data_IF_322515436507
#
_entry.id   IF_322515436507
#
_cell.length_a   1.000
_cell.length_b   1.000
_cell.length_c   1.000
_cell.angle_alpha   90.00
_cell.angle_beta   90.00
_cell.angle_gamma   90.00
#
_symmetry.space_group_name_H-M   'P 1'
#
loop_
_entity.id
_entity.type
_entity.pdbx_description
1 polymer ?
#
# COMPACT_ATOMS: atom_id res chain seq x y z
N UNK A 1 73.67 2.39 -5.73
CA UNK A 1 72.35 2.02 -5.92
C UNK A 1 70.97 2.27 -4.91
N UNK A 2 70.38 3.68 -5.02
CA UNK A 2 69.44 3.41 -4.19
C UNK A 2 67.90 3.47 -5.09
N UNK A 3 67.24 2.14 -4.49
CA UNK A 3 66.22 1.60 -4.93
C UNK A 3 64.65 2.28 -4.45
N UNK A 4 64.08 2.77 -5.45
CA UNK A 4 62.43 3.78 -4.86
C UNK A 4 61.67 2.69 -4.27
N UNK A 5 61.15 2.27 -3.21
CA UNK A 5 59.80 1.54 -3.19
C UNK A 5 58.90 2.70 -3.34
N UNK A 6 57.87 2.50 -4.66
CA UNK A 6 56.57 2.92 -4.24
C UNK A 6 55.61 2.70 -3.80
N UNK A 7 55.42 3.86 -2.66
CA UNK A 7 54.33 3.69 -1.83
C UNK A 7 52.97 3.08 -2.49
N UNK A 8 52.57 2.08 -2.19
CA UNK A 8 51.02 1.64 -2.59
C UNK A 8 50.30 2.27 -1.81
N UNK A 9 48.89 2.97 -2.48
CA UNK A 9 48.41 3.64 -1.37
C UNK A 9 47.39 2.29 -1.49
N UNK A 10 46.58 2.93 0.30
CA UNK A 10 45.73 1.95 0.79
C UNK A 10 44.63 1.55 0.61
N UNK A 11 44.01 0.24 0.66
CA UNK A 11 42.49 0.26 -0.29
C UNK A 11 41.99 0.59 0.50
N UNK A 12 40.81 1.24 0.06
CA UNK A 12 39.66 1.71 0.52
C UNK A 12 38.50 0.94 0.07
N UNK A 13 37.93 0.12 1.14
CA UNK A 13 37.33 -1.08 1.13
C UNK A 13 35.49 -0.07 1.25
N UNK A 14 34.52 -0.52 0.61
CA UNK A 14 32.77 0.32 0.56
C UNK A 14 32.00 -1.11 1.18
N UNK A 15 31.37 -1.30 2.17
CA UNK A 15 30.15 -2.13 2.38
C UNK A 15 29.02 -1.65 2.08
N UNK A 16 27.71 -3.07 1.27
CA UNK A 16 26.67 -2.49 1.35
C UNK A 16 25.92 -3.86 2.07
N UNK A 17 24.76 -3.61 2.26
CA UNK A 17 23.95 -4.45 3.04
C UNK A 17 23.06 -4.48 2.44
N UNK A 18 22.37 -5.83 1.50
CA UNK A 18 21.00 -6.20 0.61
C UNK A 18 20.44 -7.26 1.89
N UNK A 19 18.81 -7.27 1.53
CA UNK A 19 18.00 -7.67 1.96
C UNK A 19 17.08 -8.30 1.06
N UNK A 20 16.32 -9.65 1.18
CA UNK A 20 15.47 -9.83 0.58
C UNK A 20 14.73 -10.71 1.27
N UNK A 21 13.57 -10.48 1.01
CA UNK A 21 12.01 -11.41 1.42
C UNK A 21 11.62 -12.35 0.53
N UNK A 22 11.50 -13.52 1.12
CA UNK A 22 10.76 -14.34 0.18
C UNK A 22 9.43 -15.15 0.97
N UNK A 23 8.38 -14.92 0.33
CA UNK A 23 7.15 -15.90 0.95
C UNK A 23 6.83 -16.82 -0.09
N UNK A 24 6.28 -18.05 0.32
CA UNK A 24 5.52 -18.90 -0.55
C UNK A 24 4.58 -19.03 -0.74
N UNK A 25 3.78 -18.56 -0.30
CA UNK A 25 2.33 -18.24 -0.18
C UNK A 25 1.64 -17.38 -1.07
N UNK A 26 2.10 -15.68 -0.82
CA UNK A 26 1.46 -14.83 -1.00
C UNK A 26 2.58 -13.74 -1.43
N UNK A 27 3.11 -12.84 -2.15
CA UNK A 27 3.69 -11.83 -2.38
C UNK A 27 2.84 -10.43 -2.74
N UNK A 28 2.73 -9.58 -2.16
CA UNK A 28 2.10 -8.32 -2.74
C UNK A 28 3.17 -6.91 -2.89
N UNK A 29 2.88 -6.30 -3.55
CA UNK A 29 4.07 -5.47 -4.43
C UNK A 29 3.02 -4.48 -4.95
N UNK A 30 4.02 -2.97 -5.38
CA UNK A 30 3.78 -2.23 -6.54
C UNK A 30 3.86 -3.07 -7.85
N UNK A 31 3.46 -2.62 -9.13
CA UNK A 31 3.01 -2.84 -10.73
C UNK A 31 4.63 -3.57 -11.10
N UNK A 32 5.62 -2.29 -10.44
CA UNK A 32 6.74 -2.44 -10.87
C UNK A 32 7.78 -3.50 -9.98
N UNK A 33 6.99 -4.26 -9.55
CA UNK A 33 7.72 -5.47 -8.23
C UNK A 33 8.16 -4.95 -7.36
N UNK A 34 8.25 -3.40 -6.98
CA UNK A 34 9.27 -3.17 -6.05
C UNK A 34 8.06 -2.93 -4.73
N UNK A 35 8.73 -2.84 -3.55
CA UNK A 35 7.87 -3.11 -2.38
C UNK A 35 6.89 -2.41 -1.97
N UNK A 36 5.60 -2.39 -0.83
CA UNK A 36 4.69 -1.84 -0.47
C UNK A 36 4.78 -0.77 -0.64
N UNK A 37 3.88 0.02 -0.65
CA UNK A 37 3.85 1.81 -0.71
C UNK A 37 3.75 2.17 1.04
N UNK A 38 5.07 3.21 1.12
CA UNK A 38 5.31 3.30 2.48
C UNK A 38 4.44 4.76 2.60
N UNK A 39 4.10 6.07 2.13
CA UNK A 39 4.28 7.16 2.35
C UNK A 39 3.35 7.53 0.78
N UNK A 40 1.93 7.76 0.62
CA UNK A 40 1.02 8.59 -0.44
C UNK A 40 0.04 9.16 0.29
N UNK A 41 -0.22 10.69 -0.59
CA UNK A 41 -1.11 11.68 -0.40
C UNK A 41 -2.53 11.28 -1.36
N UNK A 42 -3.39 11.82 -0.87
CA UNK A 42 -4.48 11.66 -0.99
C UNK A 42 -4.75 13.18 -1.81
N UNK A 43 -5.74 12.91 -3.35
CA UNK A 43 -5.64 13.83 -4.13
C UNK A 43 -7.32 14.67 -3.92
N UNK A 44 -7.07 15.81 -3.97
CA UNK A 44 -8.80 16.31 -4.04
C UNK A 44 -9.15 16.31 -5.37
N UNK A 45 -10.36 15.70 -5.16
CA UNK A 45 -11.28 15.46 -6.02
C UNK A 45 -12.31 16.58 -6.50
N UNK A 46 -12.99 17.35 -6.13
CA UNK A 46 -13.74 18.42 -6.23
C UNK A 46 -13.17 20.09 -6.20
N UNK A 47 -12.00 20.25 -6.78
CA UNK A 47 -11.19 21.32 -6.40
C UNK A 47 -11.62 22.66 -5.18
N UNK A 48 -12.38 22.17 -4.69
CA UNK A 48 -12.70 22.59 -3.40
C UNK A 48 -12.47 21.96 -2.02
N UNK A 49 -11.24 20.88 -1.88
CA UNK A 49 -10.73 20.59 -0.61
C UNK A 49 -11.93 20.00 0.18
N UNK A 50 -12.93 19.13 -0.46
CA UNK A 50 -13.99 18.90 0.28
C UNK A 50 -13.81 17.20 0.47
N UNK A 51 -13.44 16.88 -0.83
CA UNK A 51 -13.26 15.55 -0.72
C UNK A 51 -11.85 15.26 -1.71
N UNK A 52 -11.71 13.60 -0.86
CA UNK A 52 -10.10 13.32 -1.45
C UNK A 52 -9.72 12.26 -1.96
N UNK A 53 -9.17 11.81 -2.59
CA UNK A 53 -8.89 9.70 -3.09
C UNK A 53 -7.31 10.08 -3.42
N UNK A 54 -7.14 9.10 -3.92
CA UNK A 54 -6.12 7.79 -3.85
C UNK A 54 -6.77 6.54 -4.83
N UNK A 55 -6.40 6.32 -5.77
CA UNK A 55 -5.84 4.81 -6.50
C UNK A 55 -4.63 4.09 -6.74
N UNK A 56 -4.15 3.08 -5.43
CA UNK A 56 -3.13 2.47 -5.73
C UNK A 56 -3.13 1.24 -6.52
N UNK A 57 -2.61 0.84 -7.80
CA UNK A 57 -2.33 -0.12 -8.36
C UNK A 57 -1.51 -1.09 -7.29
N UNK A 58 -2.14 -2.34 -7.35
CA UNK A 58 -1.34 -3.16 -6.28
C UNK A 58 -1.28 -4.23 -7.22
N UNK A 59 -0.03 -5.34 -7.28
CA UNK A 59 0.30 -6.58 -7.62
C UNK A 59 0.26 -7.48 -6.66
N UNK A 60 -0.43 -8.62 -6.95
CA UNK A 60 -0.52 -9.50 -6.61
C UNK A 60 -0.53 -11.46 -7.01
N UNK A 61 0.76 -11.57 -6.43
CA UNK A 61 1.35 -12.85 -6.54
C UNK A 61 0.81 -13.78 -5.90
N UNK A 62 0.15 -14.71 -5.96
CA UNK A 62 -0.27 -16.43 -4.48
C UNK A 62 0.28 -17.20 -5.39
N UNK A 63 0.08 -18.60 -4.78
CA UNK A 63 -0.01 -19.72 -5.27
C UNK A 63 -1.37 -20.31 -5.54
N UNK A 64 -2.58 -20.28 -4.78
CA UNK A 64 -3.75 -20.01 -5.36
C UNK A 64 -4.19 -19.54 -6.66
N UNK A 65 -5.41 -19.43 -6.76
CA UNK A 65 -5.84 -19.00 -7.76
C UNK A 65 -6.96 -17.68 -6.99
N UNK A 66 -6.68 -17.75 -5.60
CA UNK A 66 -8.03 -17.11 -4.68
C UNK A 66 -7.45 -16.31 -3.18
N UNK A 67 -7.14 -15.43 -3.10
CA UNK A 67 -6.17 -14.98 -2.05
C UNK A 67 -7.85 -13.82 -0.99
N UNK A 68 -7.75 -13.67 0.24
CA UNK A 68 -8.58 -12.72 1.16
C UNK A 68 -7.72 -10.99 1.15
N UNK A 69 -8.98 -10.32 0.88
CA UNK A 69 -8.66 -8.94 1.53
C UNK A 69 -9.10 -7.93 2.76
N UNK A 70 -8.39 -7.68 3.63
CA UNK A 70 -9.68 -6.82 4.75
C UNK A 70 -8.73 -6.06 5.24
N UNK A 71 -9.45 -4.96 5.91
CA UNK A 71 -8.98 -4.07 7.02
C UNK A 71 -8.07 -4.71 8.06
N UNK A 72 -7.17 -4.68 8.55
CA UNK A 72 -6.30 -5.09 9.98
C UNK A 72 -7.46 -4.10 10.70
N UNK A 73 -7.28 -2.83 10.44
CA UNK A 73 -8.41 -1.90 11.39
C UNK A 73 -8.95 -0.47 10.79
N UNK A 74 -9.69 -0.15 11.55
CA UNK A 74 -10.82 0.97 10.60
C UNK A 74 -9.23 2.42 10.45
N UNK A 75 -9.94 2.88 8.81
CA UNK A 75 -9.07 3.71 7.96
C UNK A 75 -9.36 4.84 8.84
N UNK A 76 -8.62 5.59 10.16
CA UNK A 76 -8.86 6.87 10.59
C UNK A 76 -8.16 8.06 9.83
N UNK A 77 -7.87 9.12 9.38
CA UNK A 77 -7.26 10.52 9.01
C UNK A 77 -7.31 11.44 9.92
N UNK A 78 -6.15 11.94 11.30
CA UNK A 78 -6.99 12.80 12.04
C UNK A 78 -5.86 14.34 11.91
N UNK A 79 -6.48 15.04 12.05
CA UNK A 79 -5.27 16.31 12.30
C UNK A 79 -6.41 17.11 13.33
N UNK A 80 -5.46 17.95 14.12
CA UNK A 80 -5.70 18.83 15.48
C UNK A 80 -6.78 17.41 15.93
N UNK A 81 -7.80 18.32 16.24
CA UNK A 81 -8.77 17.84 17.05
C UNK A 81 -10.03 17.02 16.21
N UNK A 82 -9.52 17.52 14.62
CA UNK A 82 -10.58 16.58 14.07
C UNK A 82 -10.21 15.36 12.84
N UNK A 83 -11.24 14.69 12.95
CA UNK A 83 -11.10 13.82 11.61
C UNK A 83 -11.77 13.62 10.19
N UNK A 84 -11.22 12.69 9.55
CA UNK A 84 -11.84 13.10 8.13
C UNK A 84 -13.16 12.33 7.98
N UNK A 85 -13.81 12.35 7.54
CA UNK A 85 -15.07 11.78 7.47
C UNK A 85 -15.64 10.86 6.11
N UNK A 86 -16.24 9.86 6.25
CA UNK A 86 -16.29 8.65 4.99
C UNK A 86 -14.90 7.82 4.20
N UNK A 87 -13.99 8.05 5.42
CA UNK A 87 -12.94 7.19 4.98
C UNK A 87 -13.15 5.88 4.77
N UNK A 88 -12.74 5.46 3.37
CA UNK A 88 -13.31 3.80 3.23
C UNK A 88 -12.19 3.43 1.93
N UNK A 89 -11.95 2.78 2.31
CA UNK A 89 -11.32 2.10 0.96
C UNK A 89 -11.96 0.28 0.10
N UNK A 90 -11.70 0.61 -1.46
CA UNK A 90 -12.43 -0.05 -2.43
C UNK A 90 -11.34 -1.05 -3.09
N UNK A 91 -11.61 -1.73 -3.34
CA UNK A 91 -10.95 -2.28 -4.06
C UNK A 91 -11.79 -2.84 -5.68
N UNK A 92 -10.89 -2.40 -6.44
CA UNK A 92 -11.85 -2.77 -8.25
C UNK A 92 -11.79 -4.36 -8.39
N UNK A 93 -12.43 -5.43 -8.96
CA UNK A 93 -11.74 -6.56 -9.22
C UNK A 93 -13.28 -6.79 -9.94
N UNK A 94 -12.89 -7.18 -11.40
CA UNK A 94 -13.36 -8.13 -12.42
C UNK A 94 -14.76 -7.21 -13.31
N UNK A 95 -14.42 -5.74 -13.02
CA UNK A 95 -15.51 -4.21 -13.43
C UNK A 95 -16.49 -4.17 -12.05
N UNK A 96 -16.44 -4.87 -10.92
CA UNK A 96 -16.91 -4.48 -9.56
C UNK A 96 -15.93 -3.52 -8.83
N UNK A 97 -16.73 -3.00 -8.13
CA UNK A 97 -15.98 -2.14 -6.74
C UNK A 97 -16.46 -2.60 -5.30
N UNK A 98 -16.14 -3.20 -4.47
CA UNK A 98 -16.24 -3.65 -3.23
C UNK A 98 -15.61 -3.31 -2.39
N UNK A 99 -16.31 -2.76 -0.97
CA UNK A 99 -15.43 -2.25 0.00
C UNK A 99 -14.71 -2.86 0.95
N UNK A 100 -13.37 -2.70 0.79
CA UNK A 100 -12.53 -3.17 1.89
C UNK A 100 -13.15 -2.88 3.44
N UNK A 101 -13.52 -3.72 4.54
CA UNK A 101 -13.82 -3.77 5.39
C UNK A 101 -13.19 -4.26 6.62
N UNK A 102 -13.23 -4.21 7.80
CA UNK A 102 -12.82 -4.41 9.00
C UNK A 102 -13.12 -5.76 9.27
N UNK A 103 -12.85 -7.07 9.37
CA UNK A 103 -13.62 -8.48 10.01
C UNK A 103 -14.87 -9.00 8.95
N UNK A 104 -13.95 -8.37 8.00
CA UNK A 104 -15.23 -8.79 6.86
C UNK A 104 -14.35 -9.14 5.11
N UNK A 105 -13.56 -10.13 5.06
CA UNK A 105 -12.33 -10.57 4.44
C UNK A 105 -13.27 -10.72 2.68
N UNK A 106 -12.56 -10.29 2.22
CA UNK A 106 -13.25 -9.86 0.52
C UNK A 106 -12.83 -10.93 0.05
N UNK A 107 -12.95 -12.17 -0.85
CA UNK A 107 -12.64 -13.28 -1.26
C UNK A 107 -12.30 -12.28 -3.19
N UNK A 108 -11.33 -12.45 -3.30
CA UNK A 108 -10.24 -11.74 -4.70
C UNK A 108 -10.19 -13.36 -5.50
N UNK A 109 -10.56 -13.33 -6.66
CA UNK A 109 -10.75 -14.41 -7.72
C UNK A 109 -9.56 -14.00 -8.38
N UNK A 110 -8.12 -14.65 -8.83
CA UNK A 110 -7.11 -14.45 -9.77
C UNK A 110 -7.35 -15.74 -10.63
N UNK A 111 -7.27 -14.86 -11.95
CA UNK A 111 -7.64 -15.70 -13.56
C UNK A 111 -5.83 -15.42 -14.28
N UNK A 112 -5.00 -14.71 -14.24
CA UNK A 112 -3.77 -14.54 -14.41
C UNK A 112 -2.85 -15.54 -14.41
N UNK A 113 -2.12 -16.91 -14.97
CA UNK A 113 -1.30 -17.53 -15.08
C UNK A 113 0.01 -16.43 -14.61
N UNK A 114 0.55 -16.79 -13.16
CA UNK A 114 2.08 -16.44 -13.60
C UNK A 114 3.20 -16.99 -13.16
N UNK A 115 4.12 -17.03 -12.98
CA UNK A 115 5.28 -17.96 -12.51
C UNK A 115 5.23 -18.38 -11.31
N UNK A 116 4.65 -20.11 -11.48
CA UNK A 116 4.49 -21.38 -10.40
C UNK A 116 2.97 -20.74 -9.24
N UNK A 117 2.44 -20.26 -10.21
CA UNK A 117 0.49 -19.36 -9.73
C UNK A 117 0.25 -18.39 -10.14
N UNK A 118 -1.03 -17.37 -9.88
CA UNK A 118 -1.31 -16.46 -10.51
C UNK A 118 -1.27 -14.87 -9.73
N UNK A 119 -1.02 -14.14 -10.91
CA UNK A 119 -0.12 -12.68 -10.81
C UNK A 119 -0.58 -11.88 -11.70
N UNK A 120 -1.73 -10.91 -10.48
CA UNK A 120 -2.66 -9.67 -11.23
C UNK A 120 -2.34 -8.45 -10.56
N UNK A 121 -2.55 -7.54 -11.54
CA UNK A 121 -2.80 -6.13 -10.80
C UNK A 121 -4.63 -5.63 -10.44
N UNK A 122 -4.81 -5.33 -9.57
CA UNK A 122 -5.17 -4.42 -8.89
C UNK A 122 -5.63 -2.98 -8.70
N UNK A 123 -6.90 -2.68 -8.53
CA UNK A 123 -6.86 -1.47 -7.88
C UNK A 123 -7.45 -1.14 -6.67
N UNK A 124 -6.49 -0.40 -5.29
CA UNK A 124 -7.40 -0.14 -4.38
C UNK A 124 -7.63 1.51 -4.27
N UNK A 125 -8.58 1.45 -4.05
CA UNK A 125 -8.69 3.20 -3.96
C UNK A 125 -9.02 3.73 -2.71
N UNK A 126 -8.49 4.48 -2.02
CA UNK A 126 -8.75 5.36 -0.82
C UNK A 126 -9.25 6.59 -0.92
N UNK A 127 -10.44 6.82 -0.09
CA UNK A 127 -10.67 8.42 -0.07
C UNK A 127 -11.56 8.68 1.25
N UNK A 128 -11.50 10.18 1.50
CA UNK A 128 -12.48 10.73 2.30
C UNK A 128 -12.68 12.21 2.21
N UNK A 129 -13.42 12.76 2.94
CA UNK A 129 -13.74 13.74 2.78
C UNK A 129 -13.64 14.78 4.10
N UNK A 130 -13.16 16.10 3.48
CA UNK A 130 -12.99 17.11 5.01
C UNK A 130 -13.89 16.87 6.19
N UNK A 131 -13.69 17.21 7.02
CA UNK A 131 -14.30 17.19 8.60
C UNK A 131 -15.28 18.82 8.31
N UNK A 132 -16.68 18.79 9.11
CA UNK A 132 -17.35 19.97 9.49
C UNK A 132 -16.77 21.01 10.61
N UNK A 133 -16.34 22.55 9.62
CA UNK A 133 -16.19 23.01 10.98
C UNK A 133 -16.98 23.33 11.45
N UNK A 134 -17.12 23.45 13.34
CA UNK A 134 -17.88 23.70 14.26
C UNK A 134 -18.20 25.42 14.27
N UNK A 135 -19.10 26.00 14.49
CA UNK A 135 -18.96 27.87 15.16
C UNK A 135 -18.00 28.32 15.50
N UNK A 136 -17.86 27.42 16.78
CA UNK A 136 -16.47 27.83 17.28
C UNK A 136 -15.53 27.59 17.49
N UNK A 137 -15.20 26.56 16.80
CA UNK A 137 -14.53 25.14 16.82
C UNK A 137 -12.94 25.76 16.36
N UNK A 138 -12.03 25.19 16.11
CA UNK A 138 -10.51 25.78 15.36
C UNK A 138 -10.86 25.60 14.03
N UNK A 139 -10.05 25.89 13.42
CA UNK A 139 -10.28 25.65 12.20
C UNK A 139 -10.07 24.07 11.31
N UNK A 140 -9.93 24.35 10.08
CA UNK A 140 -10.12 22.40 9.60
C UNK A 140 -9.18 22.48 8.73
N UNK A 141 -8.34 23.35 8.27
CA UNK A 141 -7.44 23.32 7.86
C UNK A 141 -6.28 23.13 8.06
N UNK A 142 -5.54 22.13 7.97
CA UNK A 142 -4.06 21.39 8.15
C UNK A 142 -4.17 20.10 7.76
N UNK A 143 -2.85 19.56 7.84
CA UNK A 143 -2.52 17.74 7.74
C UNK A 143 -3.16 17.12 8.13
N UNK A 144 -4.31 16.08 7.63
CA UNK A 144 -4.96 14.96 7.95
C UNK A 144 -3.91 13.62 7.69
N UNK A 145 -3.41 12.89 8.72
CA UNK A 145 -2.70 11.29 8.46
C UNK A 145 -3.52 10.34 9.17
N UNK A 146 -3.12 9.02 8.69
CA UNK A 146 -3.86 8.04 9.24
C UNK A 146 -3.16 6.89 8.29
N UNK A 147 -3.06 5.71 9.29
CA UNK A 147 -2.16 4.49 8.69
C UNK A 147 -3.41 3.54 7.75
N UNK A 148 -3.07 3.30 6.47
CA UNK A 148 -4.15 1.98 5.94
C UNK A 148 -3.18 0.94 6.32
N UNK A 149 -4.14 -0.03 7.17
CA UNK A 149 -3.07 -1.10 7.48
C UNK A 149 -4.01 -2.33 6.94
N UNK A 150 -3.81 -3.19 5.81
CA UNK A 150 -4.23 -3.86 4.69
C UNK A 150 -3.87 -5.29 5.33
N UNK A 151 -4.91 -6.25 5.15
CA UNK A 151 -4.28 -7.72 5.72
C UNK A 151 -4.48 -8.18 4.12
N UNK A 152 -3.46 -8.73 3.98
CA UNK A 152 -4.16 -9.96 2.76
C UNK A 152 -3.65 -11.35 3.26
N UNK A 153 -4.26 -12.50 2.93
CA UNK A 153 -4.72 -13.82 3.12
C UNK A 153 -4.48 -14.77 1.99
N UNK A 154 -3.36 -15.64 2.04
CA UNK A 154 -3.59 -16.58 0.44
C UNK A 154 -4.19 -17.60 1.10
N UNK A 155 -5.44 -17.81 0.26
CA UNK A 155 -6.58 -18.73 0.08
C UNK A 155 -5.60 -20.28 0.13
N UNK A 156 -6.16 -21.49 0.83
CA UNK A 156 -5.35 -22.46 1.00
C UNK A 156 -5.77 -22.49 -0.90
N UNK A 157 -4.41 -23.47 -0.99
CA UNK A 157 -4.41 -24.01 -2.57
C UNK A 157 -4.92 -25.04 -2.55
N UNK A 158 -6.15 -25.26 -3.36
CA UNK A 158 -6.65 -26.75 -3.78
C UNK A 158 -5.47 -27.37 -4.27
N UNK A 159 -5.11 -28.81 -3.60
CA UNK A 159 -4.13 -29.50 -4.32
C UNK A 159 -4.34 -30.01 -6.00
#
# INVERSE_FOLDING_TARGET
>A
MSSASAAHAAPVVKKITLTAQIGDSIFVSRPDGSGWYDHEELDATDRTQRAFSKTLPIRVWTKGTEFNIALARPLTMRGGVYEMRDAKVVLSQSGREDEVRVGAPLKVQQSTPGDGGYDQIHRLTVSARAPAQTPDGPSINGIYRGDLVVLFEPSAATP
#
